data_IF_179992899004
#
_entry.id   IF_179992899004
#
_cell.length_a   1.000
_cell.length_b   1.000
_cell.length_c   1.000
_cell.angle_alpha   90.00
_cell.angle_beta   90.00
_cell.angle_gamma   90.00
#
_symmetry.space_group_name_H-M   'P 1'
#
loop_
_entity.id
_entity.type
_entity.pdbx_description
1 polymer ?
#
# COMPACT_ATOMS: atom_id res chain seq x y z
N UNK A 1 3.32 1.07 -17.34
CA UNK A 1 4.00 2.17 -18.63
C UNK A 1 4.91 3.18 -17.40
N UNK A 2 4.13 3.90 -16.81
CA UNK A 2 4.24 4.99 -16.26
C UNK A 2 5.12 5.13 -14.88
N UNK A 3 4.55 4.38 -14.00
CA UNK A 3 6.13 4.34 -13.02
C UNK A 3 7.13 3.68 -13.34
N UNK A 4 7.59 3.00 -14.47
CA UNK A 4 8.89 2.50 -14.75
C UNK A 4 9.72 2.99 -15.25
N UNK A 5 8.86 4.33 -16.30
CA UNK A 5 9.20 5.62 -17.04
C UNK A 5 9.66 7.08 -15.84
N UNK A 6 9.15 6.63 -14.89
CA UNK A 6 9.42 7.73 -13.37
C UNK A 6 10.86 7.29 -12.86
N UNK A 7 10.62 6.04 -12.71
CA UNK A 7 11.86 5.20 -11.83
C UNK A 7 13.26 5.21 -12.98
N UNK A 8 12.98 5.39 -13.94
CA UNK A 8 14.06 5.53 -14.57
C UNK A 8 14.89 6.48 -14.93
N UNK A 9 14.10 7.84 -14.96
CA UNK A 9 13.90 8.71 -15.14
C UNK A 9 14.71 9.72 -13.69
N UNK A 10 14.44 8.93 -12.62
CA UNK A 10 14.76 9.22 -10.84
C UNK A 10 15.82 8.52 -11.32
N UNK A 11 16.70 7.52 -11.30
CA UNK A 11 17.95 6.81 -11.99
C UNK A 11 18.72 7.30 -13.09
N UNK A 12 18.28 8.23 -13.73
CA UNK A 12 19.20 8.76 -14.72
C UNK A 12 19.65 7.42 -16.36
N UNK A 13 18.41 6.50 -15.91
CA UNK A 13 18.30 5.27 -16.83
C UNK A 13 18.00 5.63 -18.11
N UNK A 14 18.88 5.71 -19.19
CA UNK A 14 18.38 5.33 -20.44
C UNK A 14 17.91 4.28 -21.11
N UNK A 15 17.39 4.30 -22.62
CA UNK A 15 16.94 3.10 -22.69
C UNK A 15 18.35 2.16 -23.00
N UNK A 16 19.34 2.95 -23.43
CA UNK A 16 20.26 1.58 -23.98
C UNK A 16 21.09 1.14 -22.76
N UNK A 17 20.95 1.84 -21.66
CA UNK A 17 21.52 0.50 -20.59
C UNK A 17 20.96 -0.61 -20.00
N UNK A 18 19.99 -0.87 -20.79
CA UNK A 18 19.04 -1.95 -20.71
C UNK A 18 18.90 -2.47 -19.23
N UNK A 19 18.52 -1.90 -18.13
CA UNK A 19 18.72 -2.86 -16.94
C UNK A 19 17.39 -3.10 -16.75
N UNK A 20 17.55 -4.59 -16.03
CA UNK A 20 16.38 -5.45 -15.66
C UNK A 20 15.22 -4.50 -14.61
N UNK A 21 14.23 -4.58 -14.79
CA UNK A 21 13.28 -3.85 -13.99
C UNK A 21 13.36 -4.25 -12.56
N UNK A 22 14.30 -5.28 -12.14
CA UNK A 22 14.69 -5.97 -10.38
C UNK A 22 15.96 -5.38 -10.42
N UNK A 23 16.52 -4.81 -10.73
CA UNK A 23 17.95 -4.13 -10.56
C UNK A 23 17.67 -3.10 -10.39
N UNK A 24 16.80 -2.15 -11.25
CA UNK A 24 16.17 -0.65 -11.06
C UNK A 24 15.78 -0.45 -10.05
N UNK A 25 14.79 -1.75 -9.47
CA UNK A 25 13.73 -1.39 -8.00
C UNK A 25 15.15 -1.76 -6.90
N UNK A 26 15.70 -2.72 -6.92
CA UNK A 26 16.65 -2.75 -6.33
C UNK A 26 17.47 -1.53 -6.18
N UNK A 27 18.19 -0.92 -6.82
CA UNK A 27 18.84 0.11 -7.14
C UNK A 27 18.07 1.74 -6.39
N UNK A 28 16.67 1.64 -6.82
CA UNK A 28 16.36 2.57 -6.25
C UNK A 28 15.74 2.13 -4.82
N UNK A 29 15.86 1.27 -4.26
CA UNK A 29 15.32 0.71 -3.03
C UNK A 29 13.54 0.70 -2.79
N UNK A 30 12.91 0.98 -4.12
CA UNK A 30 11.78 1.14 -3.79
C UNK A 30 10.39 -0.05 -3.66
N UNK A 31 10.05 -0.35 -2.89
CA UNK A 31 9.44 -1.65 -2.84
C UNK A 31 8.59 -1.69 -4.10
N UNK A 32 7.83 -3.09 -4.36
CA UNK A 32 6.97 -3.41 -5.46
C UNK A 32 5.65 -1.83 -5.41
N UNK A 33 5.18 -1.45 -6.39
CA UNK A 33 4.18 -0.71 -6.76
C UNK A 33 3.15 -1.67 -5.60
N UNK A 34 2.55 -3.04 -6.15
CA UNK A 34 1.69 -3.99 -5.40
C UNK A 34 2.07 -3.98 -3.84
N UNK A 35 3.63 -3.74 -3.29
CA UNK A 35 3.84 -3.92 -1.80
C UNK A 35 3.56 -2.65 -1.16
N UNK A 36 3.93 -1.67 -1.84
CA UNK A 36 2.95 -0.37 -1.82
C UNK A 36 1.70 0.25 -1.51
N UNK A 37 1.25 -0.44 -1.99
CA UNK A 37 -0.55 -0.84 -2.16
C UNK A 37 -0.86 -1.88 -1.42
N UNK A 38 -0.17 -2.81 -0.58
CA UNK A 38 -0.76 -3.98 0.16
C UNK A 38 -0.73 -3.01 1.66
N UNK A 39 0.28 -2.40 1.51
CA UNK A 39 0.85 -1.82 2.62
C UNK A 39 0.06 -0.95 3.47
N UNK A 40 -0.74 0.19 2.09
CA UNK A 40 -1.37 0.74 2.44
C UNK A 40 -2.55 0.26 2.89
N UNK A 41 -3.47 -0.87 2.25
CA UNK A 41 -4.46 -1.23 2.35
C UNK A 41 -4.37 -2.13 3.91
N UNK A 42 -3.50 -2.83 4.28
CA UNK A 42 -3.07 -2.99 5.78
C UNK A 42 -2.92 -1.98 6.32
N UNK A 43 -2.17 -0.76 6.42
CA UNK A 43 -2.46 -0.01 7.24
C UNK A 43 -3.43 0.97 7.51
N UNK A 44 -4.79 0.36 6.62
CA UNK A 44 -6.15 1.58 7.16
C UNK A 44 -7.25 0.29 8.13
N UNK A 45 -7.00 -0.48 7.86
CA UNK A 45 -7.48 -1.27 9.31
C UNK A 45 -6.97 -1.13 10.36
N UNK A 46 -5.51 -1.14 10.62
CA UNK A 46 -5.14 -0.69 11.53
C UNK A 46 -4.89 0.46 12.21
N UNK A 47 -5.18 1.89 11.18
CA UNK A 47 -5.80 3.08 11.83
C UNK A 47 -6.81 2.74 12.48
N UNK A 48 -7.68 2.04 11.47
CA UNK A 48 -8.98 2.50 12.18
C UNK A 48 -9.52 1.63 13.58
N UNK A 49 -8.88 0.93 13.77
CA UNK A 49 -8.85 0.15 15.13
C UNK A 49 -8.36 1.02 16.43
N UNK A 50 -7.56 1.74 15.77
CA UNK A 50 -6.64 2.77 16.92
C UNK A 50 -7.73 3.89 16.81
N UNK A 51 -8.57 3.96 15.82
CA UNK A 51 -9.14 5.87 16.25
C UNK A 51 -10.56 5.46 17.53
N UNK A 52 -10.75 6.60 17.87
CA UNK A 52 -11.76 6.66 18.91
C UNK A 52 -13.31 5.61 18.49
N UNK A 53 -14.08 4.96 19.46
CA UNK A 53 -15.44 4.36 19.13
C UNK A 53 -16.56 5.42 18.90
N UNK A 54 -15.75 6.89 19.16
CA UNK A 54 -16.90 8.01 18.54
C UNK A 54 -16.97 8.18 17.19
N UNK A 55 -16.01 7.84 16.40
CA UNK A 55 -15.95 8.04 15.19
C UNK A 55 -16.81 7.30 14.38
N UNK A 56 -17.46 7.46 13.58
CA UNK A 56 -18.43 6.61 12.44
C UNK A 56 -18.04 5.87 12.00
N UNK A 57 -16.80 5.99 11.47
CA UNK A 57 -16.13 5.12 10.79
C UNK A 57 -16.04 3.90 10.71
N UNK A 58 -15.48 3.71 12.24
CA UNK A 58 -15.27 2.92 13.38
C UNK A 58 -16.28 1.89 13.66
N UNK A 59 -17.25 2.70 14.33
CA UNK A 59 -18.38 2.17 14.69
C UNK A 59 -19.38 1.77 13.21
N UNK A 60 -19.35 2.08 12.59
CA UNK A 60 -19.80 0.93 11.03
C UNK A 60 -18.89 0.07 10.79
N UNK A 61 -17.79 0.03 10.97
CA UNK A 61 -16.78 -1.11 10.60
C UNK A 61 -16.77 -2.05 11.14
N UNK A 62 -17.07 -1.92 12.65
CA UNK A 62 -17.24 -2.84 13.94
C UNK A 62 -18.45 -3.13 14.53
N UNK A 63 -19.27 -2.13 14.32
CA UNK A 63 -21.01 -2.85 14.84
C UNK A 63 -21.15 -3.86 14.01
N UNK A 64 -21.05 -3.79 12.81
CA UNK A 64 -21.62 -4.17 11.57
C UNK A 64 -20.51 -5.91 11.83
N UNK A 65 -19.30 -6.21 12.00
CA UNK A 65 -18.45 -7.37 12.40
C UNK A 65 -18.95 -7.96 13.74
N UNK A 66 -19.51 -7.05 14.85
CA UNK A 66 -19.99 -7.80 15.97
C UNK A 66 -21.43 -8.38 15.55
N UNK A 67 -22.42 -8.03 15.16
CA UNK A 67 -23.73 -8.31 15.10
C UNK A 67 -23.46 -9.60 13.69
N UNK A 68 -22.79 -10.17 13.12
CA UNK A 68 -22.34 -11.15 12.29
C UNK A 68 -21.47 -12.15 13.00
N UNK A 69 -20.94 -11.87 14.48
CA UNK A 69 -20.05 -12.80 14.92
C UNK A 69 -21.34 -13.03 16.22
N UNK A 70 -21.88 -13.60 15.89
CA UNK A 70 -23.12 -13.69 16.68
C UNK A 70 -22.33 -15.21 18.36
N UNK A 71 -22.12 -13.77 19.00
CA UNK A 71 -21.26 -14.16 20.62
C UNK A 71 -22.35 -13.76 21.75
N UNK A 72 -23.22 -14.68 22.02
CA UNK A 72 -24.34 -14.11 23.04
C UNK A 72 -24.35 -13.07 24.11
#
# INVERSE_FOLDING_TARGET
AFHVQYIRNILGLTWQDRVPHTDMRERARIPSLECILKSGQLSWPGHVIRMPNSRILKRSLFDNSQRAVGIP
#
